data_IF_162630868439
#
_entry.id   IF_162630868439
#
_cell.length_a   1.000
_cell.length_b   1.000
_cell.length_c   1.000
_cell.angle_alpha   90.00
_cell.angle_beta   90.00
_cell.angle_gamma   90.00
#
_symmetry.space_group_name_H-M   'P 1'
#
loop_
_entity.id
_entity.type
_entity.pdbx_description
1 polymer ?
#
# COMPACT_ATOMS: atom_id res chain seq x y z
N UNK A 1 -9.63 30.01 22.50
CA UNK A 1 -10.38 29.30 21.61
C UNK A 1 -9.40 28.26 21.54
N UNK A 2 -10.03 27.19 22.40
CA UNK A 2 -8.99 25.81 23.22
C UNK A 2 -9.42 24.80 21.58
N UNK A 3 -8.56 24.78 20.81
CA UNK A 3 -8.79 23.40 19.54
C UNK A 3 -8.41 22.05 20.61
N UNK A 4 -9.56 21.43 20.57
CA UNK A 4 -9.49 20.22 21.27
C UNK A 4 -9.33 19.32 20.04
N UNK A 5 -8.14 19.07 19.69
CA UNK A 5 -7.35 18.02 18.63
C UNK A 5 -8.13 16.59 19.43
N UNK A 6 -8.81 16.11 18.70
CA UNK A 6 -8.39 14.92 19.13
C UNK A 6 -7.64 13.57 18.45
N UNK A 7 -7.28 13.13 19.59
CA UNK A 7 -6.41 11.69 19.50
C UNK A 7 -6.75 10.89 18.19
N UNK A 8 -7.12 10.57 17.70
CA UNK A 8 -8.03 9.82 16.14
C UNK A 8 -7.49 10.91 15.24
N UNK A 9 -7.71 12.43 15.71
CA UNK A 9 -7.60 12.80 14.37
C UNK A 9 -6.21 13.14 14.26
N UNK A 10 -5.22 13.20 14.97
CA UNK A 10 -3.86 13.53 14.98
C UNK A 10 -3.24 12.41 14.78
N UNK A 11 -3.85 10.94 14.75
CA UNK A 11 -3.08 9.60 14.57
C UNK A 11 -3.53 9.56 12.87
N UNK A 12 -4.47 9.86 12.34
CA UNK A 12 -4.79 9.73 10.59
C UNK A 12 -4.22 10.54 10.55
N UNK A 13 -4.10 12.02 10.50
CA UNK A 13 -2.89 12.87 9.97
C UNK A 13 -1.27 12.56 9.99
N UNK A 14 -0.87 11.66 10.88
CA UNK A 14 0.25 11.33 11.49
C UNK A 14 0.40 10.28 10.23
N UNK A 15 -0.61 9.14 10.13
CA UNK A 15 -0.54 8.40 9.26
C UNK A 15 -0.39 8.61 7.79
N UNK A 16 -1.42 9.76 7.24
CA UNK A 16 -1.27 10.57 6.15
C UNK A 16 0.32 11.04 5.84
N UNK A 17 0.72 11.79 6.71
CA UNK A 17 1.58 12.15 6.73
C UNK A 17 3.06 11.45 6.92
N UNK A 18 3.13 10.71 7.26
CA UNK A 18 4.20 9.31 6.73
C UNK A 18 3.76 8.57 5.85
N UNK A 19 2.87 8.25 5.23
CA UNK A 19 2.67 7.66 3.99
C UNK A 19 3.02 8.83 2.76
N UNK A 20 2.58 10.07 3.10
CA UNK A 20 3.33 11.12 2.34
C UNK A 20 4.21 11.07 2.02
N UNK A 21 5.09 11.70 3.00
CA UNK A 21 6.45 11.52 3.29
C UNK A 21 6.75 10.54 2.38
N UNK A 22 6.63 9.16 3.31
CA UNK A 22 7.65 8.32 2.58
C UNK A 22 7.32 7.74 1.34
N UNK A 23 6.16 7.51 0.95
CA UNK A 23 5.80 7.09 -0.48
C UNK A 23 6.55 8.16 -1.72
N UNK A 24 5.91 9.10 -1.70
CA UNK A 24 6.31 10.58 -2.63
C UNK A 24 7.36 10.97 -2.50
N UNK A 25 7.50 11.91 -1.03
CA UNK A 25 8.72 12.93 -1.00
C UNK A 25 9.81 12.24 -0.55
N UNK A 26 10.19 11.18 0.37
CA UNK A 26 11.31 10.89 0.27
C UNK A 26 11.39 10.33 -0.95
N UNK A 27 10.71 9.26 -2.01
CA UNK A 27 11.51 8.88 -3.36
C UNK A 27 11.86 10.25 -3.97
N UNK A 28 11.14 11.15 -4.16
CA UNK A 28 11.26 12.14 -5.40
C UNK A 28 12.76 12.69 -4.59
N UNK A 29 13.01 13.48 -3.37
CA UNK A 29 14.12 13.48 -2.71
C UNK A 29 15.13 12.89 -2.93
N UNK A 30 14.76 11.83 -2.38
CA UNK A 30 16.10 10.25 -2.79
C UNK A 30 16.45 10.61 -4.24
N UNK A 31 15.45 10.79 -5.05
CA UNK A 31 16.05 10.99 -6.42
C UNK A 31 16.88 11.51 -7.11
N UNK A 32 16.07 13.46 -6.66
CA UNK A 32 17.00 14.33 -6.83
C UNK A 32 18.66 14.15 -5.88
N UNK A 33 18.93 13.77 -5.11
CA UNK A 33 20.11 13.34 -4.58
C UNK A 33 20.67 12.95 -5.10
N UNK A 34 20.30 11.46 -5.70
CA UNK A 34 21.02 10.64 -6.35
C UNK A 34 21.79 11.34 -7.81
N UNK A 35 20.69 12.02 -8.32
CA UNK A 35 21.29 12.73 -9.79
C UNK A 35 22.29 13.54 -9.54
N UNK A 36 22.02 14.46 -8.24
CA UNK A 36 23.18 15.52 -7.59
C UNK A 36 24.20 14.89 -7.62
N UNK A 37 24.35 13.69 -6.74
CA UNK A 37 25.46 12.80 -6.40
C UNK A 37 26.34 12.23 -7.79
N UNK A 38 25.46 11.85 -8.30
CA UNK A 38 25.97 10.80 -9.65
C UNK A 38 26.74 12.31 -10.83
N UNK A 39 25.88 13.40 -10.72
CA UNK A 39 26.65 14.52 -11.52
C UNK A 39 28.07 15.28 -10.47
N UNK A 40 28.11 15.36 -9.65
CA UNK A 40 29.13 15.65 -9.12
C UNK A 40 30.27 14.72 -8.67
N UNK A 41 30.26 13.73 -8.32
CA UNK A 41 30.93 12.97 -7.99
C UNK A 41 31.32 11.63 -9.23
N UNK A 42 30.21 11.46 -10.11
CA UNK A 42 31.02 10.91 -11.25
C UNK A 42 31.24 11.24 -12.37
N UNK A 43 30.87 12.77 -12.63
CA UNK A 43 30.56 12.82 -13.89
C UNK A 43 31.86 14.64 -14.10
N UNK A 44 31.69 14.93 -12.79
CA UNK A 44 32.62 16.30 -12.70
C UNK A 44 34.18 15.86 -12.52
N UNK A 45 34.09 14.37 -12.01
CA UNK A 45 35.48 14.17 -10.95
C UNK A 45 35.95 13.28 -12.00
N UNK A 46 35.50 12.57 -13.55
CA UNK A 46 35.84 11.84 -14.44
C UNK A 46 37.33 12.59 -14.88
N UNK A 47 38.00 11.65 -15.31
CA UNK A 47 39.94 12.39 -15.67
C UNK A 47 39.56 12.17 -17.47
N UNK A 48 38.40 11.54 -17.66
CA UNK A 48 38.47 12.27 -19.33
C UNK A 48 37.59 13.46 -20.04
N UNK A 49 37.62 14.72 -18.79
CA UNK A 49 37.27 15.88 -19.19
C UNK A 49 35.58 15.75 -19.58
N UNK A 50 35.15 15.16 -19.48
CA UNK A 50 33.56 15.12 -19.81
C UNK A 50 33.36 16.06 -18.89
N UNK A 51 33.56 16.19 -18.16
CA UNK A 51 32.67 16.77 -16.93
C UNK A 51 32.92 18.87 -17.02
N UNK A 52 33.60 18.75 -18.21
CA UNK A 52 33.24 20.61 -18.58
C UNK A 52 32.64 20.54 -19.58
N UNK A 53 32.00 19.26 -20.47
CA UNK A 53 31.66 19.59 -21.50
C UNK A 53 29.69 19.46 -20.90
N UNK A 54 29.87 18.30 -20.07
CA UNK A 54 28.08 18.18 -19.76
C UNK A 54 27.79 18.99 -18.94
N UNK A 55 26.99 19.59 -18.81
CA UNK A 55 26.28 20.55 -17.67
C UNK A 55 24.93 19.92 -17.32
N UNK A 56 24.68 20.39 -15.66
CA UNK A 56 23.62 19.70 -15.04
C UNK A 56 22.62 19.03 -16.21
N UNK A 57 22.06 20.18 -16.60
CA UNK A 57 20.32 20.37 -17.28
C UNK A 57 20.78 18.90 -18.29
N UNK A 58 21.73 19.28 -19.13
CA UNK A 58 22.33 17.59 -20.23
C UNK A 58 22.58 16.65 -19.67
N UNK A 59 23.09 16.47 -18.32
CA UNK A 59 23.21 14.89 -17.74
C UNK A 59 21.94 15.18 -16.97
N UNK A 60 20.77 15.31 -16.68
CA UNK A 60 19.74 15.49 -16.31
C UNK A 60 18.59 14.85 -17.38
N UNK A 61 18.57 15.12 -18.64
CA UNK A 61 17.74 14.91 -19.43
C UNK A 61 18.49 14.01 -20.05
N UNK A 62 19.68 13.70 -20.41
CA UNK A 62 20.30 12.20 -20.74
C UNK A 62 20.22 11.26 -19.91
N UNK A 63 20.43 11.01 -18.73
CA UNK A 63 19.76 10.48 -17.48
C UNK A 63 18.75 9.78 -17.44
N UNK A 64 17.47 11.20 -17.00
CA UNK A 64 16.22 10.67 -17.47
C UNK A 64 15.73 9.92 -18.74
N UNK A 65 16.35 10.34 -20.06
CA UNK A 65 16.10 9.38 -21.09
C UNK A 65 16.64 7.70 -21.02
N UNK A 66 17.46 7.81 -19.93
CA UNK A 66 18.12 6.17 -19.90
C UNK A 66 17.88 5.75 -18.57
N UNK A 67 17.52 6.42 -17.49
CA UNK A 67 16.89 5.20 -16.62
C UNK A 67 15.46 5.12 -15.88
N UNK A 68 14.71 6.13 -17.16
CA UNK A 68 13.38 5.69 -17.10
C UNK A 68 12.79 4.82 -17.58
N UNK A 69 13.47 4.33 -18.86
CA UNK A 69 12.74 3.17 -19.68
C UNK A 69 13.70 1.72 -18.95
N UNK A 70 14.84 2.01 -18.45
CA UNK A 70 15.07 1.39 -18.07
C UNK A 70 14.63 0.70 -16.29
N UNK A 71 14.26 1.47 -16.06
CA UNK A 71 13.10 1.63 -14.76
C UNK A 71 11.70 0.95 -15.23
N UNK A 72 11.43 1.31 -16.34
CA UNK A 72 9.83 0.46 -16.14
C UNK A 72 10.70 -0.85 -17.19
N UNK A 73 11.18 -1.16 -17.92
CA UNK A 73 11.52 -2.58 -18.27
C UNK A 73 12.19 -3.44 -16.98
N UNK A 74 12.74 -3.12 -15.72
CA UNK A 74 12.77 -3.77 -14.97
C UNK A 74 11.42 -3.91 -14.08
N UNK A 75 10.83 -2.65 -13.76
CA UNK A 75 9.42 -2.79 -13.14
C UNK A 75 8.41 -3.88 -14.02
N UNK A 76 8.46 -4.04 -15.43
CA UNK A 76 7.71 -4.90 -15.65
C UNK A 76 8.54 -6.10 -15.47
N UNK A 77 9.13 -6.47 -16.01
CA UNK A 77 10.07 -7.54 -15.33
C UNK A 77 9.65 -8.05 -13.78
N UNK A 78 9.72 -7.35 -13.35
CA UNK A 78 9.59 -7.76 -11.79
C UNK A 78 7.80 -8.15 -11.81
N UNK A 79 7.38 -7.07 -12.01
CA UNK A 79 5.56 -7.17 -12.54
C UNK A 79 5.45 -8.90 -12.56
N UNK A 80 6.09 -8.80 -13.82
CA UNK A 80 5.71 -10.21 -14.39
C UNK A 80 5.76 -11.78 -13.70
N UNK A 81 7.26 -11.75 -13.08
CA UNK A 81 7.90 -13.04 -12.25
C UNK A 81 7.42 -12.91 -10.90
N UNK A 82 7.94 -11.44 -10.34
CA UNK A 82 8.07 -11.96 -9.07
C UNK A 82 6.89 -11.68 -8.02
N UNK A 83 5.99 -10.87 -8.77
CA UNK A 83 4.96 -10.30 -8.09
C UNK A 83 3.35 -11.33 -7.62
N UNK A 84 3.68 -12.12 -8.22
CA UNK A 84 2.63 -13.24 -7.96
C UNK A 84 3.49 -13.99 -6.63
N UNK A 85 4.48 -14.17 -6.36
CA UNK A 85 5.27 -15.10 -5.88
C UNK A 85 5.18 -14.38 -4.34
N UNK A 86 5.21 -12.98 -4.58
CA UNK A 86 5.04 -11.66 -3.54
C UNK A 86 3.57 -12.10 -2.73
N UNK A 87 2.46 -11.81 -3.82
CA UNK A 87 1.24 -11.90 -3.71
C UNK A 87 0.68 -13.09 -3.28
N UNK A 88 1.38 -14.12 -3.74
CA UNK A 88 0.86 -15.54 -2.91
C UNK A 88 1.39 -15.51 -1.40
N UNK A 89 2.66 -15.39 -0.90
CA UNK A 89 3.50 -15.24 -0.18
C UNK A 89 2.43 -14.63 1.45
N UNK A 90 2.09 -13.47 1.21
CA UNK A 90 0.94 -12.98 2.03
C UNK A 90 0.02 -13.66 1.94
N UNK A 91 -0.48 -14.02 0.78
CA UNK A 91 -1.82 -14.74 1.28
C UNK A 91 -1.86 -15.77 1.80
N UNK A 92 -1.02 -16.71 1.28
CA UNK A 92 -0.44 -17.94 2.58
C UNK A 92 0.00 -17.39 3.88
N UNK A 93 0.41 -16.33 4.30
CA UNK A 93 0.81 -15.74 5.38
C UNK A 93 -0.50 -15.06 6.25
N UNK A 94 -1.58 -15.05 5.39
CA UNK A 94 -3.05 -14.33 6.03
C UNK A 94 -3.98 -15.52 6.84
N UNK A 95 -3.92 -15.53 8.31
CA UNK A 95 -4.90 -15.95 8.95
C UNK A 95 -6.26 -16.55 7.93
N UNK A 96 -6.25 -15.29 8.59
CA UNK A 96 -7.87 -15.28 7.88
C UNK A 96 -8.07 -15.95 6.34
N UNK A 97 -7.13 -15.19 5.45
CA UNK A 97 -7.55 -16.11 4.31
C UNK A 97 -7.65 -17.85 4.33
N UNK A 98 -6.61 -18.07 5.33
CA UNK A 98 -6.52 -19.85 5.51
C UNK A 98 -8.41 -20.15 6.06
N UNK A 99 -8.42 -19.26 7.46
CA UNK A 99 -9.64 -19.73 7.52
C UNK A 99 -11.06 -19.59 7.00
N UNK A 100 -11.55 -18.29 5.78
CA UNK A 100 -12.20 -18.14 5.06
C UNK A 100 -12.18 -19.38 4.31
N UNK A 101 -11.52 -19.97 3.53
CA UNK A 101 -10.96 -21.39 2.46
C UNK A 101 -11.56 -22.21 3.26
N UNK A 102 -11.02 -22.60 4.79
CA UNK A 102 -11.92 -23.77 5.58
C UNK A 102 -12.93 -23.71 6.23
N UNK A 103 -13.63 -22.33 6.10
CA UNK A 103 -15.40 -22.48 6.41
C UNK A 103 -15.72 -22.59 4.99
N UNK A 104 -15.22 -22.50 3.74
CA UNK A 104 -16.30 -22.99 2.36
C UNK A 104 -16.46 -24.35 2.41
N UNK A 105 -14.87 -24.99 2.73
CA UNK A 105 -14.88 -26.53 2.72
C UNK A 105 -15.68 -27.00 3.52
N UNK A 106 -15.80 -26.91 4.68
CA UNK A 106 -16.89 -27.13 5.79
C UNK A 106 -18.25 -27.07 5.41
N UNK A 107 -18.35 -25.72 4.59
CA UNK A 107 -19.99 -25.31 3.95
C UNK A 107 -20.37 -26.60 2.83
N UNK A 108 -19.49 -26.84 2.29
CA UNK A 108 -19.89 -27.71 1.21
C UNK A 108 -20.06 -29.02 1.69
N UNK A 109 -19.16 -29.56 2.94
CA UNK A 109 -19.34 -30.79 3.96
C UNK A 109 -20.66 -31.17 4.72
N UNK A 110 -21.61 -29.69 4.58
CA UNK A 110 -22.44 -29.99 5.71
C UNK A 110 -21.94 -29.72 7.05
N UNK A 111 -20.85 -29.03 7.86
CA UNK A 111 -20.39 -28.92 8.90
C UNK A 111 -19.97 -27.97 9.57
N UNK A 112 -20.93 -26.84 9.26
CA UNK A 112 -20.54 -25.62 9.68
C UNK A 112 -21.53 -25.08 10.51
N UNK A 113 -21.38 -24.48 11.38
CA UNK A 113 -22.82 -24.16 12.32
C UNK A 113 -23.02 -22.85 12.05
N UNK A 114 -24.34 -22.50 12.55
CA UNK A 114 -25.24 -21.45 12.29
C UNK A 114 -24.71 -20.34 12.99
N UNK A 115 -23.83 -20.42 13.73
CA UNK A 115 -22.82 -19.35 14.38
C UNK A 115 -22.02 -18.74 13.81
N UNK A 116 -21.18 -19.88 13.09
CA UNK A 116 -20.15 -19.35 12.11
C UNK A 116 -20.59 -18.80 10.98
N UNK A 117 -21.60 -19.57 10.03
CA UNK A 117 -22.19 -18.64 9.28
C UNK A 117 -22.96 -17.31 9.10
N UNK A 118 -22.90 -17.08 10.16
CA UNK A 118 -23.85 -15.76 10.94
C UNK A 118 -22.07 -15.24 11.27
N UNK A 119 -21.48 -15.22 11.62
CA UNK A 119 -20.36 -14.58 11.67
C UNK A 119 -19.70 -14.38 10.44
N UNK A 120 -19.23 -15.23 9.43
CA UNK A 120 -18.65 -14.62 8.23
C UNK A 120 -19.63 -13.78 7.85
N UNK A 121 -20.93 -14.03 6.92
CA UNK A 121 -21.87 -12.94 6.96
C UNK A 121 -21.90 -11.71 7.17
N UNK A 122 -21.70 -11.87 8.81
CA UNK A 122 -21.61 -10.01 9.33
C UNK A 122 -20.12 -9.82 9.10
N UNK A 123 -19.19 -10.62 9.33
CA UNK A 123 -17.87 -9.92 8.64
C UNK A 123 -17.75 -9.70 7.18
N UNK A 124 -17.91 -10.43 6.18
CA UNK A 124 -18.26 -9.74 5.11
C UNK A 124 -19.05 -8.61 4.66
N UNK A 125 -19.94 -8.35 5.21
CA UNK A 125 -21.06 -7.35 5.30
C UNK A 125 -20.59 -6.39 5.57
N UNK A 126 -19.89 -5.99 6.17
CA UNK A 126 -19.21 -5.40 7.36
C UNK A 126 -17.85 -4.64 6.27
N UNK A 127 -17.36 -5.26 5.62
CA UNK A 127 -16.14 -5.55 4.18
C UNK A 127 -17.05 -4.82 3.13
N UNK A 128 -18.15 -5.18 2.39
CA UNK A 128 -19.03 -4.77 1.85
C UNK A 128 -19.51 -3.60 2.21
N UNK A 129 -20.61 -2.68 3.50
CA UNK A 129 -20.43 -1.45 3.69
C UNK A 129 -19.25 -0.82 3.74
N UNK A 130 -18.25 -1.18 4.30
CA UNK A 130 -16.48 -0.38 4.10
C UNK A 130 -16.45 -0.15 3.06
N UNK A 131 -16.21 -0.73 2.21
CA UNK A 131 -16.06 -0.62 0.66
C UNK A 131 -17.09 -0.04 0.12
N UNK A 132 -17.87 0.52 0.46
CA UNK A 132 -19.38 1.35 0.04
C UNK A 132 -19.70 0.49 -1.51
N UNK A 133 -19.86 -0.74 -1.37
CA UNK A 133 -20.68 -1.86 -1.99
C UNK A 133 -21.26 -2.46 -1.66
N UNK A 134 -22.67 -1.65 -0.67
CA UNK A 134 -24.23 -2.27 -0.39
C UNK A 134 -24.87 -3.38 -1.04
N UNK A 135 -24.69 -3.40 -2.15
CA UNK A 135 -25.39 -3.31 -3.27
C UNK A 135 -25.26 -4.95 -3.64
N UNK A 136 -24.31 -5.66 -3.22
CA UNK A 136 -23.79 -6.88 -3.08
C UNK A 136 -24.00 -7.81 -1.62
N UNK A 137 -24.71 -7.17 -0.86
CA UNK A 137 -25.34 -8.13 0.15
C UNK A 137 -26.63 -8.65 -0.15
N UNK A 138 -26.45 -10.07 0.69
CA UNK A 138 -27.65 -10.97 0.49
C UNK A 138 -28.51 -10.34 0.48
N UNK A 139 -29.97 -10.57 -0.25
CA UNK A 139 -31.16 -10.68 -0.02
C UNK A 139 -32.08 -11.58 1.26
N UNK A 140 -31.74 -10.98 2.25
CA UNK A 140 -32.91 -10.98 3.48
C UNK A 140 -31.70 -10.92 4.77
N UNK A 141 -30.56 -10.07 4.27
CA UNK A 141 -29.26 -9.86 5.38
C UNK A 141 -29.67 -8.04 5.98
N UNK A 142 -29.65 -8.41 7.03
CA UNK A 142 -29.31 -6.81 7.57
C UNK A 142 -28.04 -5.96 7.11
N UNK A 143 -28.47 -5.00 7.36
CA UNK A 143 -26.95 -3.99 6.92
C UNK A 143 -26.70 -4.02 7.92
N UNK A 144 -25.47 -4.58 8.11
CA UNK A 144 -24.94 -4.22 9.82
C UNK A 144 -24.72 -2.83 9.71
N UNK A 145 -24.82 -2.11 11.04
CA UNK A 145 -24.22 -1.06 11.21
C UNK A 145 -22.88 -1.55 12.33
N UNK A 146 -22.31 -0.54 11.16
CA UNK A 146 -20.53 -0.49 11.82
C UNK A 146 -20.77 -0.03 13.06
N UNK A 147 -19.32 -1.03 13.70
CA UNK A 147 -19.47 -0.60 14.91
C UNK A 147 -19.20 0.67 15.06
N UNK A 148 -19.38 2.04 15.67
CA UNK A 148 -19.11 2.80 15.67
C UNK A 148 -17.50 2.78 16.10
N UNK A 149 -16.56 3.47 15.56
CA UNK A 149 -15.50 3.61 15.86
C UNK A 149 -14.76 3.41 17.36
N UNK A 150 -14.38 2.12 18.00
CA UNK A 150 -14.12 2.53 19.70
C UNK A 150 -13.50 3.56 19.14
N UNK A 151 -13.55 4.81 20.18
CA UNK A 151 -12.50 5.75 20.91
C UNK A 151 -11.92 4.52 21.58
N UNK A 152 -11.08 3.91 21.37
CA UNK A 152 -10.17 3.34 22.74
C UNK A 152 -10.61 4.70 23.33
N UNK A 153 -11.15 4.56 24.61
CA UNK A 153 -11.35 4.96 25.78
C UNK A 153 -10.01 4.16 26.16
N UNK A 154 -8.99 5.25 26.22
CA UNK A 154 -7.35 5.02 26.68
C UNK A 154 -7.84 4.23 28.17
N UNK A 155 -7.83 2.71 27.86
CA UNK A 155 -8.04 2.10 29.87
C UNK A 155 -6.45 2.10 29.98
N UNK A 156 -6.76 3.30 31.12
CA UNK A 156 -5.62 3.85 31.96
C UNK A 156 -4.22 4.34 31.54
#
# INVERSE_FOLDING_TARGET
MKLKISRGFLRRRWLDFRNGHSIYLAFFLTFINFILIAYNFLIKQLPFGIGDYMTLPMFILLFALIYVPTAITLGVWHRKHQYSVENEALLRQNWMWAWISQYQIRLIKGKTSPKEDEYIINYLNEILVRTNKKDLIGQGDDIPELPKEKKHEDDK
#
